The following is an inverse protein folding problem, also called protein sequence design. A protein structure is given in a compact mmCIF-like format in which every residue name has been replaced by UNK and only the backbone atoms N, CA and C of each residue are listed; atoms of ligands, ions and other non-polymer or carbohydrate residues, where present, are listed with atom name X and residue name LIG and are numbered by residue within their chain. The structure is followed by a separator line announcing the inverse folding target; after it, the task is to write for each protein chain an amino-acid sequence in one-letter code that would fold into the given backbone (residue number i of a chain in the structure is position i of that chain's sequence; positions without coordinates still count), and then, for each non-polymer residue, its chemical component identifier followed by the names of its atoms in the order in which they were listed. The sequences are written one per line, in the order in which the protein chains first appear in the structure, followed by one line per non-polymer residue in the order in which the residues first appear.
data_IF_647931309534
#
_entry.id   IF_647931309534
#
_cell.length_a   1.000
_cell.length_b   1.000
_cell.length_c   1.000
_cell.angle_alpha   90.00
_cell.angle_beta   90.00
_cell.angle_gamma   90.00
#
_symmetry.space_group_name_H-M   'P 1'
#
loop_
_entity.id
_entity.type
_entity.pdbx_description
1 polymer ?
#
# COMPACT_ATOMS: atom_id res chain seq x y z
N UNK A 1 -5.08 -7.18 23.14
CA UNK A 1 -5.61 -7.79 22.20
C UNK A 1 -6.56 -6.48 22.03
N UNK A 2 -6.07 -6.51 20.53
CA UNK A 2 -6.19 -5.37 19.57
C UNK A 2 -6.78 -6.03 18.34
N UNK A 3 -7.85 -6.46 18.13
CA UNK A 3 -8.59 -6.90 16.83
C UNK A 3 -8.48 -5.62 15.73
N UNK A 4 -7.48 -6.01 15.15
CA UNK A 4 -7.23 -5.13 13.72
C UNK A 4 -8.57 -5.72 13.23
N UNK A 5 -9.63 -4.90 12.78
CA UNK A 5 -10.47 -5.12 11.72
C UNK A 5 -10.42 -4.91 10.44
N UNK A 6 -8.96 -4.64 9.80
CA UNK A 6 -8.38 -4.18 8.33
C UNK A 6 -8.47 -5.80 8.00
N UNK A 7 -9.39 -5.87 7.36
CA UNK A 7 -9.75 -7.07 6.42
C UNK A 7 -10.41 -6.44 4.91
N UNK A 8 -9.09 -6.95 4.10
CA UNK A 8 -9.57 -6.43 2.89
C UNK A 8 -10.98 -7.06 2.58
N UNK A 9 -11.36 -6.20 1.21
CA UNK A 9 -12.28 -5.88 0.61
C UNK A 9 -12.53 -7.69 -0.29
N UNK A 10 -11.06 -7.70 -0.37
CA UNK A 10 -10.77 -8.85 -1.48
C UNK A 10 -9.86 -9.70 -0.97
N UNK A 11 -9.82 -10.42 0.00
CA UNK A 11 -8.87 -11.18 0.46
C UNK A 11 -8.13 -12.14 -0.57
N UNK A 12 -8.31 -12.24 -1.78
CA UNK A 12 -7.17 -12.84 -3.02
C UNK A 12 -6.02 -12.11 -3.15
N UNK A 13 -6.60 -10.37 -2.86
CA UNK A 13 -5.65 -9.65 -3.72
C UNK A 13 -4.66 -8.91 -3.11
N UNK A 14 -4.51 -10.30 -1.00
CA UNK A 14 -3.34 -9.18 -0.23
C UNK A 14 -2.07 -9.58 -0.61
N UNK A 15 -1.60 -10.69 -1.14
CA UNK A 15 -0.61 -10.26 -1.75
C UNK A 15 0.01 -9.79 -2.60
N UNK A 16 -0.51 -9.74 -3.57
CA UNK A 16 -0.67 -8.51 -4.45
C UNK A 16 -0.85 -6.60 -3.94
N UNK A 17 -1.61 -6.76 -3.08
CA UNK A 17 -1.28 -5.64 -2.26
C UNK A 17 -0.26 -5.08 -1.12
N UNK A 18 -0.22 -6.46 -0.72
CA UNK A 18 1.28 -5.93 -0.25
C UNK A 18 2.64 -5.93 -1.08
N UNK A 19 2.69 -6.95 -1.97
CA UNK A 19 3.90 -6.56 -3.04
C UNK A 19 3.92 -5.06 -3.17
N UNK A 20 2.49 -4.33 -4.25
CA UNK A 20 2.30 -2.98 -4.63
C UNK A 20 2.72 -2.04 -3.27
N UNK A 21 2.52 -1.96 -1.91
CA UNK A 21 2.97 -1.48 -1.09
C UNK A 21 4.35 -1.18 -0.53
N UNK A 22 5.28 -2.51 -0.74
CA UNK A 22 6.66 -2.72 -0.60
C UNK A 22 7.27 -1.74 -2.04
N UNK A 23 6.91 -2.38 -3.16
CA UNK A 23 7.16 -1.40 -4.12
C UNK A 23 7.36 0.11 -4.27
N UNK A 24 6.19 0.88 -3.85
CA UNK A 24 5.56 2.04 -3.49
C UNK A 24 6.46 2.49 -2.66
N UNK A 25 6.76 1.80 -1.10
CA UNK A 25 7.54 2.21 -0.37
C UNK A 25 9.35 2.47 -1.04
N UNK A 26 10.01 1.78 -1.56
CA UNK A 26 11.00 1.35 -2.75
C UNK A 26 11.08 3.06 -3.30
N UNK A 27 10.07 2.79 -4.11
CA UNK A 27 9.80 4.37 -5.08
C UNK A 27 10.00 5.36 -4.24
N UNK A 28 9.87 5.37 -2.68
CA UNK A 28 9.19 6.81 -1.99
C UNK A 28 11.04 6.77 -1.56
N UNK A 29 11.40 6.12 -1.46
CA UNK A 29 13.19 5.57 -0.94
C UNK A 29 13.02 5.38 0.57
N UNK A 30 12.00 5.03 0.68
CA UNK A 30 11.96 3.91 1.80
C UNK A 30 12.79 2.49 1.95
N UNK A 31 13.81 2.59 2.20
CA UNK A 31 14.38 1.00 2.28
C UNK A 31 14.02 0.33 3.52
N UNK A 32 14.04 -1.43 3.10
CA UNK A 32 13.48 -1.90 4.24
C UNK A 32 12.08 -1.48 4.84
N UNK A 33 11.08 -1.06 4.38
CA UNK A 33 9.81 -0.68 4.39
C UNK A 33 9.03 -2.12 4.76
N UNK A 34 9.41 -3.36 4.78
CA UNK A 34 9.12 -4.54 4.87
C UNK A 34 8.90 -5.28 6.61
N UNK A 35 10.27 -4.86 6.96
CA UNK A 35 10.98 -4.86 7.76
C UNK A 35 11.11 -4.10 9.14
N UNK A 36 10.84 -2.63 8.87
CA UNK A 36 11.20 -1.60 10.04
C UNK A 36 9.49 -2.01 10.74
N UNK A 37 9.88 -1.46 12.03
CA UNK A 37 8.56 -1.44 12.45
C UNK A 37 7.99 0.00 12.11
N UNK A 38 6.80 -0.11 11.87
CA UNK A 38 5.62 0.80 11.70
C UNK A 38 5.79 2.31 12.83
N UNK A 39 5.79 1.59 13.56
CA UNK A 39 5.52 2.49 14.29
C UNK A 39 7.42 3.34 14.75
N UNK A 40 8.38 2.82 14.03
CA UNK A 40 9.34 3.75 14.15
C UNK A 40 9.07 5.14 12.59
N UNK A 41 8.57 4.65 12.13
CA UNK A 41 8.14 5.72 10.95
C UNK A 41 7.09 6.63 11.40
N UNK A 42 7.24 7.91 10.89
CA UNK A 42 6.58 9.11 11.01
C UNK A 42 5.49 8.61 10.43
N UNK A 43 4.29 9.27 11.19
CA UNK A 43 2.56 9.21 10.38
C UNK A 43 2.97 9.79 8.92
N UNK A 44 3.26 10.76 8.66
CA UNK A 44 3.54 11.27 7.45
C UNK A 44 4.08 10.33 6.47
N UNK A 45 5.50 9.26 6.79
CA UNK A 45 5.88 8.42 5.76
C UNK A 45 4.60 7.23 5.43
N UNK A 46 4.56 6.65 6.84
CA UNK A 46 3.36 5.77 6.49
C UNK A 46 1.90 6.14 5.88
N UNK A 47 1.70 7.27 6.03
CA UNK A 47 0.63 7.83 5.15
C UNK A 47 0.84 8.40 3.68
N UNK A 48 1.85 8.59 3.60
CA UNK A 48 2.36 8.58 2.01
C UNK A 48 2.50 7.25 1.86
N UNK A 49 3.21 5.89 1.97
CA UNK A 49 2.89 4.85 1.41
C UNK A 49 1.33 4.76 1.15
N UNK A 50 0.46 4.56 1.91
CA UNK A 50 -0.88 4.21 1.39
C UNK A 50 -1.66 5.46 0.70
N UNK A 51 -1.09 6.36 0.81
CA UNK A 51 -1.61 7.20 -0.42
C UNK A 51 -1.44 7.44 -1.66
N UNK A 52 -0.32 6.80 -2.05
CA UNK A 52 0.60 6.84 -3.36
C UNK A 52 0.04 5.20 -3.91
N UNK A 53 -0.55 4.03 -2.66
CA UNK A 53 -0.71 3.10 -3.06
C UNK A 53 -2.56 3.39 -3.90
N UNK A 54 -3.15 4.05 -2.87
CA UNK A 54 -4.48 4.64 -3.23
C UNK A 54 -4.40 5.10 -5.18
N UNK A 55 -4.08 6.12 -4.77
CA UNK A 55 -3.20 6.70 -6.18
C UNK A 55 -2.95 5.76 -6.90
N UNK A 56 -2.06 4.66 -7.15
CA UNK A 56 -1.72 3.74 -8.60
C UNK A 56 -3.03 2.65 -8.63
N UNK A 57 -3.69 1.97 -7.54
CA UNK A 57 -5.23 1.19 -7.57
C UNK A 57 -6.09 2.79 -8.73
N UNK A 58 -6.31 3.50 -8.16
CA UNK A 58 -7.37 4.19 -8.93
C UNK A 58 -7.04 4.34 -10.31
N UNK A 59 -5.65 5.15 -10.12
CA UNK A 59 -4.72 5.20 -11.88
C UNK A 59 -5.36 3.59 -12.71
N UNK A 60 -4.85 2.71 -12.39
CA UNK A 60 -5.03 1.43 -12.91
C UNK A 60 -6.34 1.25 -13.21
N UNK A 61 -8.01 1.35 -12.25
CA UNK A 61 -8.92 1.32 -12.64
C UNK A 61 -9.24 1.93 -13.50
N UNK A 62 -9.10 3.81 -13.51
CA UNK A 62 -9.15 4.72 -14.46
C UNK A 62 -9.09 3.65 -15.81
N UNK A 63 -7.98 3.19 -16.27
CA UNK A 63 -7.28 2.99 -17.20
C UNK A 63 -8.40 1.38 -17.87
N UNK A 64 -8.38 0.55 -17.03
CA UNK A 64 -9.32 -0.44 -17.28
C UNK A 64 -10.37 0.13 -17.90
N UNK A 65 -11.35 1.01 -16.97
CA UNK A 65 -12.60 1.63 -17.42
C UNK A 65 -12.76 2.46 -18.37
N UNK A 66 -11.26 2.90 -19.06
CA UNK A 66 -11.27 3.86 -20.73
C UNK A 66 -11.15 2.59 -21.54
N UNK A 67 -10.75 1.27 -20.99
CA UNK A 67 -10.33 0.27 -21.85
C UNK A 67 -8.78 0.26 -22.80
N UNK A 68 -8.51 0.79 -22.00
CA UNK A 68 -6.80 1.18 -22.16
C UNK A 68 -5.53 0.66 -21.15
#
# INVERSE_FOLDING_TARGET
MSNSNNRQVVPEARAALNQMKLEIAGELGMSNYENIDKGNLTARQNGYVGGYMTKKLVEMAEKQMAGK
#
